data_IF_720828929930
#
_entry.id   IF_720828929930
#
_cell.length_a   1.000
_cell.length_b   1.000
_cell.length_c   1.000
_cell.angle_alpha   90.00
_cell.angle_beta   90.00
_cell.angle_gamma   90.00
#
_symmetry.space_group_name_H-M   'P 1'
#
loop_
_entity.id
_entity.type
_entity.pdbx_description
1 polymer ?
#
# COMPACT_ATOMS: atom_id res chain seq x y z
N UNK A 1 22.50 -0.42 0.71
CA UNK A 1 20.91 -0.03 0.26
C UNK A 1 19.89 -1.08 0.34
N UNK A 2 18.90 -0.93 1.01
CA UNK A 2 17.73 -1.76 1.04
C UNK A 2 17.00 -2.05 -0.26
N UNK A 3 16.55 -3.24 -0.08
CA UNK A 3 15.92 -4.29 -1.16
C UNK A 3 14.36 -3.46 -1.39
N UNK A 4 13.77 -3.37 -2.51
CA UNK A 4 12.68 -3.80 -2.88
C UNK A 4 11.99 -4.59 -3.66
N UNK A 5 11.86 -5.67 -2.84
CA UNK A 5 11.57 -7.41 -3.34
C UNK A 5 10.01 -6.78 -3.98
N UNK A 6 9.55 -8.03 -4.92
CA UNK A 6 8.35 -7.57 -5.83
C UNK A 6 7.99 -6.46 -6.45
N UNK A 7 8.88 -6.13 -7.06
CA UNK A 7 8.89 -4.51 -7.74
C UNK A 7 7.84 -4.56 -8.61
N UNK A 8 7.77 -6.05 -9.59
CA UNK A 8 6.93 -6.08 -10.31
C UNK A 8 5.53 -5.84 -10.32
N UNK A 9 4.87 -6.20 -8.98
CA UNK A 9 3.82 -5.76 -8.65
C UNK A 9 3.09 -4.22 -8.95
N UNK A 10 4.28 -3.23 -8.59
CA UNK A 10 3.83 -1.99 -9.09
C UNK A 10 4.21 -1.50 -10.45
N UNK A 11 3.86 -2.39 -11.55
CA UNK A 11 3.97 -2.42 -12.99
C UNK A 11 2.58 -1.43 -13.34
N UNK A 12 2.73 -0.66 -13.54
CA UNK A 12 1.74 0.48 -14.29
C UNK A 12 0.77 1.04 -13.05
N UNK A 13 1.73 1.46 -11.95
CA UNK A 13 0.96 2.58 -11.03
C UNK A 13 1.92 3.80 -11.40
N UNK A 14 1.35 4.98 -11.30
CA UNK A 14 2.11 6.60 -11.69
C UNK A 14 3.44 6.45 -11.41
N UNK A 15 3.83 7.24 -12.82
CA UNK A 15 5.68 6.92 -12.38
C UNK A 15 6.62 7.63 -10.99
N UNK A 16 5.95 8.51 -10.16
CA UNK A 16 5.83 9.40 -9.38
C UNK A 16 6.16 8.48 -8.28
N UNK A 17 4.96 7.01 -8.01
CA UNK A 17 4.93 5.99 -6.80
C UNK A 17 6.04 5.18 -6.94
N UNK A 18 6.24 5.10 -8.47
CA UNK A 18 7.43 3.90 -9.08
C UNK A 18 9.17 4.73 -8.45
N UNK A 19 9.14 6.12 -8.90
CA UNK A 19 9.86 6.86 -8.33
C UNK A 19 10.49 6.92 -6.38
N UNK A 20 9.33 7.12 -5.80
CA UNK A 20 9.18 6.84 -4.42
C UNK A 20 9.89 5.39 -3.86
N UNK A 21 9.68 4.12 -4.72
CA UNK A 21 10.28 2.84 -4.58
C UNK A 21 11.79 2.83 -4.85
N UNK A 22 12.35 3.47 -5.85
CA UNK A 22 13.56 3.90 -6.39
C UNK A 22 14.41 4.75 -5.43
N UNK A 23 13.65 5.65 -4.35
CA UNK A 23 14.49 6.91 -3.66
C UNK A 23 14.26 5.46 -2.53
N UNK A 24 13.48 4.93 -2.20
CA UNK A 24 13.47 4.07 -0.93
C UNK A 24 14.88 3.28 -1.01
N UNK A 25 15.10 2.33 -2.54
CA UNK A 25 16.11 1.66 -2.62
C UNK A 25 17.63 2.32 -2.33
N UNK A 26 17.41 3.53 -2.43
CA UNK A 26 18.92 4.16 -2.02
C UNK A 26 19.02 4.30 -0.89
N UNK A 27 18.05 5.00 -0.50
CA UNK A 27 17.86 5.84 1.13
C UNK A 27 17.20 4.89 2.23
N UNK A 28 16.29 4.31 2.03
CA UNK A 28 15.63 3.30 2.70
C UNK A 28 16.44 2.91 3.83
N UNK A 29 15.77 2.83 5.07
CA UNK A 29 16.64 2.11 6.57
C UNK A 29 16.05 0.54 6.51
N UNK A 30 15.26 -0.41 5.52
CA UNK A 30 15.01 -1.50 5.63
C UNK A 30 14.32 -2.09 4.46
N UNK A 31 14.23 -3.53 4.49
CA UNK A 31 13.80 -4.14 3.15
C UNK A 31 12.31 -4.18 2.68
N UNK A 32 11.54 -3.65 1.87
CA UNK A 32 10.37 -3.72 1.43
C UNK A 32 10.24 -4.48 1.00
N UNK A 33 8.60 -5.00 0.71
CA UNK A 33 8.17 -5.84 -0.52
C UNK A 33 6.66 -4.75 -0.68
N UNK A 34 6.47 -5.14 -2.29
CA UNK A 34 4.97 -4.00 -2.63
C UNK A 34 4.18 -5.57 -2.24
N UNK A 35 3.27 -5.38 -1.53
CA UNK A 35 1.97 -5.80 -1.52
C UNK A 35 1.52 -6.96 -2.37
N UNK A 36 0.84 -8.17 -2.49
CA UNK A 36 0.39 -8.69 -4.07
C UNK A 36 -0.81 -7.94 -4.44
N UNK A 37 -1.52 -7.28 -3.67
CA UNK A 37 -2.58 -6.29 -4.08
C UNK A 37 -2.15 -4.78 -4.13
N UNK A 38 -0.86 -4.33 -3.34
CA UNK A 38 -0.33 -3.25 -2.93
C UNK A 38 -0.38 -2.22 -4.30
N UNK A 39 -0.58 -2.85 -6.03
CA UNK A 39 -0.09 -2.05 -7.29
C UNK A 39 -1.51 -1.04 -7.93
N UNK A 40 -1.82 -1.65 -8.95
CA UNK A 40 -3.23 -1.07 -9.57
C UNK A 40 -4.19 -1.89 -9.47
N UNK A 41 -4.89 -1.71 -9.23
CA UNK A 41 -6.28 -2.42 -8.60
C UNK A 41 -6.96 -3.00 -10.29
N UNK A 42 -7.55 -3.99 -10.88
CA UNK A 42 -8.15 -3.97 -12.11
C UNK A 42 -9.73 -5.01 -11.75
N UNK A 43 -9.14 -5.72 -10.52
CA UNK A 43 -10.65 -6.34 -10.59
C UNK A 43 -11.80 -5.86 -9.24
N UNK A 44 -12.39 -5.52 -9.96
CA UNK A 44 -13.98 -5.26 -9.10
C UNK A 44 -14.38 -6.25 -8.16
N UNK A 45 -14.32 -7.40 -8.30
CA UNK A 45 -14.57 -8.29 -7.26
C UNK A 45 -14.21 -8.40 -6.13
N UNK A 46 -12.68 -8.23 -6.76
CA UNK A 46 -11.74 -7.80 -5.42
C UNK A 46 -12.04 -6.91 -4.83
N UNK A 47 -12.21 -5.97 -5.24
CA UNK A 47 -11.82 -4.17 -4.52
C UNK A 47 -13.56 -4.34 -3.88
N UNK A 48 -14.43 -5.23 -4.06
CA UNK A 48 -15.68 -5.01 -3.79
C UNK A 48 -15.47 -6.10 -2.19
N UNK A 49 -15.06 -7.03 -2.63
CA UNK A 49 -14.25 -8.15 -1.41
C UNK A 49 -13.54 -7.78 -0.18
N UNK A 50 -12.89 -6.56 -0.69
CA UNK A 50 -11.84 -5.72 0.52
C UNK A 50 -12.90 -5.03 1.16
N UNK A 51 -13.65 -3.98 0.39
CA UNK A 51 -14.82 -3.22 0.99
C UNK A 51 -15.95 -3.78 1.83
N UNK A 52 -16.41 -5.43 1.76
CA UNK A 52 -17.28 -5.81 2.72
C UNK A 52 -16.10 -6.62 3.60
N UNK A 53 -15.26 -7.39 3.50
CA UNK A 53 -14.64 -7.09 4.48
C UNK A 53 -13.91 -6.31 5.26
N UNK A 54 -13.79 -5.36 5.09
CA UNK A 54 -13.94 -3.93 6.04
C UNK A 54 -12.31 -3.56 5.57
N UNK A 55 -11.18 -3.96 4.85
CA UNK A 55 -10.34 -3.26 4.43
C UNK A 55 -9.82 -2.51 3.61
N UNK A 56 -10.67 -2.00 3.39
CA UNK A 56 -11.17 -0.81 2.08
C UNK A 56 -12.25 -0.34 2.06
N UNK A 57 -12.46 1.17 2.40
CA UNK A 57 -13.58 2.26 2.06
C UNK A 57 -14.30 2.14 0.88
N UNK A 58 -13.43 2.19 0.01
CA UNK A 58 -13.91 2.07 -1.78
C UNK A 58 -14.77 1.06 -2.12
N UNK A 59 -15.72 0.96 -2.44
CA UNK A 59 -16.45 -0.42 -2.92
C UNK A 59 -16.46 -0.44 -4.11
N UNK A 60 -15.58 0.70 -5.07
CA UNK A 60 -15.75 -0.04 -7.05
C UNK A 60 -14.82 0.66 -6.97
N UNK A 61 -13.56 0.46 -8.25
CA UNK A 61 -12.29 0.83 -8.19
C UNK A 61 -12.51 2.27 -9.12
N UNK A 62 -13.55 2.87 -9.74
CA UNK A 62 -13.52 4.24 -9.43
C UNK A 62 -13.75 5.24 -8.53
N UNK A 63 -13.81 4.54 -7.15
CA UNK A 63 -13.33 5.13 -5.85
C UNK A 63 -12.23 4.76 -4.78
N UNK A 64 -11.28 3.96 -5.44
CA UNK A 64 -9.70 3.84 -4.93
C UNK A 64 -8.78 4.44 -5.69
N UNK A 65 -7.85 4.66 -5.01
CA UNK A 65 -6.73 5.48 -5.54
C UNK A 65 -6.03 4.15 -6.38
N UNK A 66 -6.11 3.00 -6.03
CA UNK A 66 -5.38 1.86 -6.61
C UNK A 66 -6.02 1.90 -8.13
N UNK A 67 -7.46 1.56 -8.32
CA UNK A 67 -7.80 1.62 -9.12
C UNK A 67 -8.03 2.97 -10.47
N UNK A 68 -6.83 3.47 -9.77
CA UNK A 68 -6.52 4.88 -10.92
C UNK A 68 -4.99 4.80 -10.59
N UNK A 69 -4.21 3.56 -10.38
CA UNK A 69 -2.60 3.88 -10.16
C UNK A 69 -2.60 4.72 -9.85
N UNK A 70 -2.52 5.33 -8.44
CA UNK A 70 -2.25 6.44 -8.13
C UNK A 70 -2.34 5.89 -6.19
N UNK A 71 -2.28 4.86 -6.44
CA UNK A 71 -1.34 4.34 -4.59
C UNK A 71 -0.76 3.06 -4.60
N UNK A 72 0.16 2.56 -3.26
CA UNK A 72 0.83 1.91 -3.29
C UNK A 72 0.81 0.94 -1.96
N UNK A 73 0.22 -0.24 -1.68
CA UNK A 73 0.57 -0.74 -0.28
C UNK A 73 2.01 -1.75 -0.29
N UNK A 74 2.53 -1.18 0.44
CA UNK A 74 3.64 -1.39 1.00
C UNK A 74 3.90 -2.09 2.48
N UNK A 75 5.03 -3.08 2.48
CA UNK A 75 4.98 -3.94 3.56
C UNK A 75 6.81 -3.96 3.89
N UNK A 76 7.08 -3.89 5.31
CA UNK A 76 8.24 -3.93 5.19
C UNK A 76 8.88 -5.91 5.54
N UNK A 77 10.00 -6.05 5.16
CA UNK A 77 10.46 -7.53 5.18
C UNK A 77 10.10 -8.75 6.24
N UNK A 78 10.21 -7.70 7.75
CA UNK A 78 10.03 -7.97 8.73
C UNK A 78 8.26 -8.49 9.08
N UNK A 79 7.77 -7.38 7.98
CA UNK A 79 6.03 -7.82 8.48
C UNK A 79 5.79 -9.57 7.83
N UNK A 80 6.55 -9.96 7.05
CA UNK A 80 5.50 -10.97 6.40
C UNK A 80 5.60 -12.42 7.24
N UNK A 81 6.53 -12.64 8.37
CA UNK A 81 5.98 -13.86 9.07
C UNK A 81 4.66 -13.69 9.74
N UNK A 82 4.32 -12.60 9.64
CA UNK A 82 2.85 -12.30 10.69
C UNK A 82 1.73 -11.92 9.42
N UNK A 83 2.08 -12.37 7.94
CA UNK A 83 0.84 -12.29 6.99
C UNK A 83 0.75 -13.64 6.88
N UNK A 84 -0.66 -14.10 6.37
CA UNK A 84 -1.27 -15.46 6.48
C UNK A 84 -1.50 -15.49 5.35
N UNK A 85 -0.92 -15.91 4.41
CA UNK A 85 -0.22 -16.42 2.81
C UNK A 85 0.03 -14.67 2.12
N UNK A 86 1.49 -14.80 2.05
CA UNK A 86 2.54 -13.95 0.94
C UNK A 86 1.80 -14.08 -0.62
N UNK A 87 0.79 -15.40 -0.47
CA UNK A 87 0.06 -15.73 -1.57
C UNK A 87 -1.14 -15.42 -2.39
N UNK A 88 -1.62 -13.86 -1.95
CA UNK A 88 -2.64 -13.76 -2.37
C UNK A 88 -4.13 -14.17 -1.79
N UNK A 89 -4.15 -14.82 -0.45
CA UNK A 89 -5.23 -14.92 0.45
C UNK A 89 -6.06 -14.01 1.38
N UNK A 90 -7.09 -13.83 0.64
CA UNK A 90 -7.97 -12.47 1.61
C UNK A 90 -8.51 -13.19 2.49
N UNK A 91 -8.53 -14.06 3.19
CA UNK A 91 -8.78 -15.22 4.01
C UNK A 91 -8.72 -15.32 5.35
N UNK A 92 -7.57 -14.97 5.91
CA UNK A 92 -7.06 -14.78 7.20
C UNK A 92 -6.59 -13.69 7.98
N UNK A 93 -6.91 -12.57 8.75
CA UNK A 93 -6.59 -11.50 9.33
C UNK A 93 -4.93 -11.78 9.78
N UNK A 94 -4.13 -11.28 9.46
CA UNK A 94 -2.58 -11.23 10.25
C UNK A 94 -2.75 -10.22 11.57
N UNK A 95 -1.71 -11.12 11.97
CA UNK A 95 -2.00 -10.60 13.47
C UNK A 95 -1.86 -9.25 13.56
N UNK A 96 -2.99 -8.52 15.15
CA UNK A 96 -3.49 -7.94 15.09
C UNK A 96 -2.37 -6.70 15.17
N UNK A 97 -2.68 -5.39 15.13
CA UNK A 97 -1.60 -4.13 14.78
C UNK A 97 -0.90 -4.06 16.38
N UNK A 98 -1.96 -3.91 17.13
CA UNK A 98 -1.32 -4.32 18.48
C UNK A 98 -0.08 -5.10 18.80
N UNK A 99 -0.38 -6.33 18.29
CA UNK A 99 0.39 -7.77 18.65
C UNK A 99 1.66 -7.98 17.83
N UNK A 100 1.49 -7.04 16.54
CA UNK A 100 3.26 -6.83 16.21
C UNK A 100 4.32 -6.06 16.86
N UNK A 101 5.31 -7.11 16.55
CA UNK A 101 6.39 -6.49 17.29
C UNK A 101 6.51 -5.16 16.99
N UNK A 102 7.17 -4.08 17.76
CA UNK A 102 7.22 -2.96 18.00
C UNK A 102 8.74 -2.30 16.87
N UNK A 103 9.31 -3.34 16.09
CA UNK A 103 10.43 -2.90 14.91
C UNK A 103 9.34 -2.97 13.67
N UNK A 104 8.52 -3.83 13.66
CA UNK A 104 7.50 -4.30 12.37
C UNK A 104 6.81 -2.65 12.11
N UNK A 105 6.17 -2.29 13.41
CA UNK A 105 5.41 -1.21 13.80
C UNK A 105 6.20 0.17 13.04
N UNK A 106 7.53 0.18 13.64
CA UNK A 106 7.86 1.23 13.67
C UNK A 106 8.33 1.57 12.16
N UNK A 107 8.90 0.46 11.43
CA UNK A 107 9.58 0.14 9.81
C UNK A 107 8.26 0.58 9.08
N UNK A 108 6.93 0.23 9.15
CA UNK A 108 6.32 1.05 8.58
C UNK A 108 5.49 2.38 8.96
N UNK A 109 6.13 2.77 9.75
CA UNK A 109 6.01 4.43 10.31
C UNK A 109 7.01 5.12 9.85
N UNK A 110 8.55 4.38 9.51
CA UNK A 110 10.01 5.29 8.65
C UNK A 110 9.24 5.18 7.25
N UNK A 111 8.48 4.22 6.69
CA UNK A 111 8.38 4.25 5.63
C UNK A 111 7.47 5.17 5.17
N UNK A 112 5.92 5.28 5.65
CA UNK A 112 5.23 5.96 5.24
C UNK A 112 5.40 7.65 5.51
N UNK A 113 6.02 8.19 6.92
CA UNK A 113 7.07 9.38 7.12
C UNK A 113 8.11 9.28 5.92
N UNK A 114 8.85 8.77 5.12
CA UNK A 114 9.67 8.75 4.15
C UNK A 114 8.41 9.35 2.77
N UNK A 115 7.56 9.07 2.89
CA UNK A 115 6.55 8.88 1.55
C UNK A 115 6.05 10.36 1.65
N UNK A 116 5.60 10.77 2.66
CA UNK A 116 5.36 11.95 3.13
C UNK A 116 6.61 12.74 2.48
N UNK A 117 7.85 12.75 3.23
CA UNK A 117 8.70 13.60 2.83
C UNK A 117 9.23 14.04 0.96
N UNK A 118 8.52 13.09 0.67
CA UNK A 118 8.24 12.97 -1.13
C UNK A 118 7.52 13.30 -1.30
N UNK A 119 6.40 14.01 -0.92
CA UNK A 119 5.02 14.42 -1.04
C UNK A 119 3.54 13.74 -0.81
N UNK A 120 3.57 12.92 -0.96
CA UNK A 120 2.59 11.57 -0.89
C UNK A 120 1.78 11.69 0.72
N UNK A 121 0.74 11.09 0.60
CA UNK A 121 -0.29 11.02 1.40
C UNK A 121 -0.01 9.64 2.33
N UNK A 122 0.25 9.57 3.70
CA UNK A 122 0.28 8.30 3.92
C UNK A 122 -1.28 7.63 4.89
N UNK A 123 -1.58 6.58 4.73
CA UNK A 123 -2.72 5.97 5.29
C UNK A 123 -2.73 5.84 6.89
N UNK A 124 -1.69 5.57 7.31
CA UNK A 124 -1.47 5.74 9.06
C UNK A 124 -1.77 6.66 9.51
N UNK A 125 -1.85 8.09 8.74
CA UNK A 125 -2.55 9.05 9.75
C UNK A 125 -3.86 8.81 9.84
N UNK A 126 -5.00 7.83 9.15
CA UNK A 126 -6.11 8.29 8.67
C UNK A 126 -6.50 7.45 10.54
N UNK A 127 -7.45 8.11 10.84
CA UNK A 127 -7.71 7.35 12.22
C UNK A 127 -9.71 7.79 12.19
N UNK A 128 -9.95 6.46 11.82
CA UNK A 128 -11.88 6.32 11.61
C UNK A 128 -12.25 5.16 12.41
N UNK A 129 -13.40 4.83 12.32
CA UNK A 129 -14.20 3.51 12.69
C UNK A 129 -13.52 2.25 11.95
N UNK A 130 -13.26 2.28 10.57
CA UNK A 130 -12.67 1.29 9.91
C UNK A 130 -10.62 1.55 9.64
N UNK A 131 -10.30 2.14 10.36
CA UNK A 131 -8.84 2.61 10.48
C UNK A 131 -8.19 2.83 11.70
N UNK A 132 -8.55 1.99 13.21
CA UNK A 132 -8.37 2.16 14.09
C UNK A 132 -7.04 3.06 14.58
N UNK A 133 -6.08 2.29 13.70
CA UNK A 133 -4.46 2.30 13.75
C UNK A 133 -3.91 3.01 12.82
N UNK A 134 -4.65 3.54 11.42
CA UNK A 134 -4.54 3.67 10.33
C UNK A 134 -4.17 2.57 8.85
N UNK A 135 -4.19 2.67 8.28
CA UNK A 135 -4.42 2.38 7.48
C UNK A 135 -2.22 2.19 7.09
N UNK A 136 -1.68 1.48 7.42
CA UNK A 136 0.23 1.66 7.55
C UNK A 136 0.54 1.10 6.20
N UNK A 137 0.16 0.35 5.80
CA UNK A 137 0.43 0.28 4.23
C UNK A 137 0.76 0.81 3.45
N UNK A 138 -0.71 2.04 3.37
CA UNK A 138 -1.14 2.51 2.08
C UNK A 138 -0.70 3.92 2.42
N UNK A 139 -0.04 4.26 0.83
CA UNK A 139 0.83 5.24 0.39
C UNK A 139 0.01 5.84 -0.71
N UNK A 140 -0.64 7.29 -0.92
CA UNK A 140 -1.39 7.97 -2.16
C UNK A 140 -1.03 9.11 -2.67
N UNK A 141 -0.97 9.36 -4.01
CA UNK A 141 -1.16 11.07 -4.56
C UNK A 141 -2.17 11.82 -4.44
N UNK A 142 -1.67 13.17 -3.48
CA UNK A 142 -2.55 13.60 -2.79
C UNK A 142 -3.90 14.28 -3.91
N UNK A 143 -3.77 13.92 -5.50
CA UNK A 143 -4.45 14.54 -6.42
C UNK A 143 -5.24 13.12 -6.89
N UNK A 144 -5.18 12.12 -6.48
CA UNK A 144 -5.27 11.23 -7.12
C UNK A 144 -7.03 11.02 -7.70
N UNK A 145 -8.21 11.60 -7.15
CA UNK A 145 -9.67 11.58 -7.31
C UNK A 145 -9.59 12.76 -8.90
N UNK A 146 -9.07 13.24 -8.91
CA UNK A 146 -8.87 14.30 -10.28
C UNK A 146 -8.13 13.35 -11.74
N UNK A 147 -7.55 12.04 -11.27
CA UNK A 147 -6.50 11.47 -12.39
C UNK A 147 -7.59 10.44 -12.77
N UNK A 148 -7.29 10.24 -14.13
CA UNK A 148 -8.28 9.32 -15.34
C UNK A 148 -8.55 8.06 -14.65
N UNK A 149 -9.58 7.85 -14.92
CA UNK A 149 -10.27 6.09 -14.98
C UNK A 149 -11.11 5.74 -15.85
N UNK A 150 -10.66 4.58 -16.66
CA UNK A 150 -9.42 3.59 -16.10
C UNK A 150 -8.09 4.55 -16.30
N UNK A 151 -7.19 4.27 -15.65
CA UNK A 151 -6.00 5.27 -15.52
C UNK A 151 -5.09 5.00 -16.72
N UNK A 152 -4.31 5.89 -17.59
CA UNK A 152 -3.60 5.54 -18.98
C UNK A 152 -2.62 4.40 -18.42
N UNK A 153 -1.86 4.12 -19.83
CA UNK A 153 -1.03 2.73 -18.96
C UNK A 153 0.39 3.14 -18.93
N UNK A 154 1.02 3.05 -17.45
CA UNK A 154 2.26 3.24 -17.36
C UNK A 154 2.92 2.38 -17.78
N UNK A 155 4.28 2.87 -18.65
CA UNK A 155 5.12 1.53 -19.03
C UNK A 155 6.52 1.67 -18.29
#
# INVERSE_FOLDING_TARGET
>A
MPAVLHLERARGVHPDLRALLDEWAKHGSHDIVVAPNGGVRTDEKLQAQLAAGGSSKATTLRSTPHGRAAALDVWPVSFLPYVPAANGGTGKRWVSWENLPELVRREFHVFGLFAETQGFEWGGRWRDEVFKTGDQPHVQMKGWKTMPFPPPVFL
#
